data_IF_368164039180
#
_entry.id   IF_368164039180
#
_cell.length_a   1.000
_cell.length_b   1.000
_cell.length_c   1.000
_cell.angle_alpha   90.00
_cell.angle_beta   90.00
_cell.angle_gamma   90.00
#
_symmetry.space_group_name_H-M   'P 1'
#
loop_
_entity.id
_entity.type
_entity.pdbx_description
1 polymer ?
#
# COMPACT_ATOMS: atom_id res chain seq x y z
N UNK A 1 -9.06 3.58 -6.29
CA UNK A 1 -10.30 3.76 -5.51
C UNK A 1 -9.33 3.08 -4.22
N UNK A 2 -9.55 3.79 -2.72
CA UNK A 2 -9.25 2.94 -1.71
C UNK A 2 -10.39 2.17 -0.84
N UNK A 3 -10.14 1.26 -0.34
CA UNK A 3 -10.91 0.71 0.97
C UNK A 3 -9.87 0.34 2.18
N UNK A 4 -10.07 0.82 3.63
CA UNK A 4 -8.85 0.66 4.37
C UNK A 4 -9.79 -0.56 5.70
N UNK A 5 -10.93 -1.39 5.05
CA UNK A 5 -11.27 -2.17 5.67
C UNK A 5 -12.79 -2.65 5.06
N UNK A 6 -13.98 -3.37 6.12
CA UNK A 6 -15.25 -3.65 6.35
C UNK A 6 -15.91 -2.32 6.19
N UNK A 7 -17.17 -2.04 5.59
CA UNK A 7 -18.10 -1.15 5.64
C UNK A 7 -17.57 -0.40 6.80
N UNK A 8 -17.73 -0.37 8.46
CA UNK A 8 -17.82 -0.06 9.84
C UNK A 8 -16.32 0.75 9.95
N UNK A 9 -15.65 0.00 9.93
CA UNK A 9 -14.30 0.41 9.38
C UNK A 9 -13.59 1.29 8.66
N UNK A 10 -14.09 1.01 7.81
CA UNK A 10 -13.79 2.28 6.46
C UNK A 10 -14.41 3.62 6.83
N UNK A 11 -15.73 3.57 7.21
CA UNK A 11 -16.42 5.02 7.63
C UNK A 11 -15.91 5.32 8.68
N UNK A 12 -15.51 4.47 9.83
CA UNK A 12 -14.68 4.87 10.84
C UNK A 12 -13.33 5.55 10.41
N UNK A 13 -12.68 4.86 9.79
CA UNK A 13 -11.42 5.60 9.21
C UNK A 13 -11.64 6.76 8.12
N UNK A 14 -12.78 6.78 7.37
CA UNK A 14 -13.09 8.00 6.85
C UNK A 14 -13.72 9.23 7.33
N UNK A 15 -14.07 9.01 8.10
CA UNK A 15 -14.71 10.14 9.68
C UNK A 15 -16.21 10.27 8.65
N UNK A 16 -16.80 9.21 7.72
CA UNK A 16 -18.00 9.40 6.85
C UNK A 16 -18.47 8.48 6.32
N UNK A 17 -19.63 8.11 5.80
CA UNK A 17 -20.53 6.81 5.68
C UNK A 17 -20.13 6.95 4.17
N UNK A 18 -19.10 6.63 3.38
CA UNK A 18 -18.55 6.82 2.14
C UNK A 18 -18.15 5.20 1.31
N UNK A 19 -18.52 4.20 2.20
CA UNK A 19 -18.17 3.16 1.55
C UNK A 19 -19.29 2.53 0.49
N UNK A 20 -20.56 2.32 0.85
CA UNK A 20 -21.20 1.85 -0.11
C UNK A 20 -21.04 3.01 -1.68
N UNK A 21 -21.04 4.21 -1.57
CA UNK A 21 -20.43 5.38 -2.76
C UNK A 21 -18.64 4.43 -3.60
N UNK A 22 -17.96 4.45 -2.37
CA UNK A 22 -16.60 3.55 -3.16
C UNK A 22 -16.83 2.09 -3.28
N UNK A 23 -17.61 1.38 -3.48
CA UNK A 23 -18.12 0.13 -3.70
C UNK A 23 -18.94 -0.13 -5.19
N UNK A 24 -19.76 1.28 -5.03
CA UNK A 24 -20.42 1.51 -6.26
C UNK A 24 -19.25 1.59 -7.27
N UNK A 25 -18.76 2.60 -7.70
CA UNK A 25 -17.58 3.09 -8.18
C UNK A 25 -16.67 2.10 -8.74
N UNK A 26 -16.61 1.05 -7.50
CA UNK A 26 -15.81 -0.08 -8.01
C UNK A 26 -16.23 -0.96 -9.20
N UNK A 27 -17.63 -1.28 -8.99
CA UNK A 27 -18.37 -2.24 -10.07
C UNK A 27 -18.19 -1.70 -11.05
N UNK A 28 -18.50 -0.69 -11.58
CA UNK A 28 -18.64 0.70 -12.40
C UNK A 28 -17.24 1.14 -13.40
N UNK A 29 -16.31 0.75 -12.48
CA UNK A 29 -14.87 1.33 -13.13
C UNK A 29 -13.74 0.22 -13.28
N UNK A 30 -14.09 -0.98 -12.68
CA UNK A 30 -13.09 -1.70 -12.07
C UNK A 30 -11.92 -1.12 -11.80
N UNK A 31 -11.50 -0.67 -11.00
CA UNK A 31 -10.24 0.06 -10.84
C UNK A 31 -8.81 -0.86 -10.08
N UNK A 32 -8.16 -1.14 -9.71
CA UNK A 32 -6.93 -1.41 -8.47
C UNK A 32 -7.23 -0.46 -7.56
N UNK A 33 -7.66 -1.42 -6.41
CA UNK A 33 -8.30 -0.60 -5.54
C UNK A 33 -6.59 -1.22 -4.00
N UNK A 34 -6.60 0.13 -3.48
CA UNK A 34 -5.33 0.42 -2.54
C UNK A 34 -6.19 0.34 -0.86
N UNK A 35 -5.36 -0.60 0.02
CA UNK A 35 -5.69 -0.16 1.68
C UNK A 35 -4.37 -0.07 2.17
N UNK A 36 -4.72 1.08 3.22
CA UNK A 36 -3.29 1.47 3.94
C UNK A 36 -3.82 0.78 5.14
N UNK A 37 -2.85 -0.09 5.44
CA UNK A 37 -3.21 -0.88 6.84
C UNK A 37 -2.03 -0.61 7.79
N UNK A 38 -2.89 -0.60 8.76
CA UNK A 38 -2.51 0.18 9.90
C UNK A 38 -3.34 -0.43 11.39
N UNK A 39 -2.95 -0.10 12.47
CA UNK A 39 -3.61 -1.10 14.11
C UNK A 39 -4.82 -1.20 13.62
N UNK A 40 -5.98 0.17 13.07
CA UNK A 40 -7.06 -0.23 13.19
C UNK A 40 -7.65 -1.19 12.68
N UNK A 41 -6.95 -1.80 11.42
CA UNK A 41 -7.66 -2.58 10.36
C UNK A 41 -6.73 -3.68 9.95
N UNK A 42 -5.31 -3.90 10.32
CA UNK A 42 -3.96 -5.17 10.42
C UNK A 42 -5.32 -6.40 9.96
N UNK A 43 -6.41 -6.70 11.07
CA UNK A 43 -6.88 -8.21 11.24
C UNK A 43 -7.73 -8.19 9.87
N UNK A 44 -8.47 -7.15 9.33
CA UNK A 44 -9.47 -7.48 7.96
C UNK A 44 -9.33 -7.49 6.54
N UNK A 45 -7.35 -7.93 6.80
CA UNK A 45 -6.80 -7.58 5.78
C UNK A 45 -7.44 -9.12 4.43
N UNK A 46 -7.99 -10.39 4.61
CA UNK A 46 -8.52 -10.85 3.94
C UNK A 46 -10.19 -10.57 3.57
N UNK A 47 -10.59 -10.04 4.31
CA UNK A 47 -12.05 -9.52 4.42
C UNK A 47 -12.43 -8.11 3.13
N UNK A 48 -11.21 -7.38 3.70
CA UNK A 48 -10.98 -5.73 2.33
C UNK A 48 -10.62 -6.58 1.13
N UNK A 49 -9.79 -7.55 1.28
CA UNK A 49 -9.08 -8.04 -0.29
C UNK A 49 -10.27 -8.91 -0.73
N UNK A 50 -11.05 -9.70 -0.83
CA UNK A 50 -12.46 -10.37 -0.60
C UNK A 50 -13.12 -9.24 -1.07
N UNK A 51 -13.68 -8.11 -0.41
CA UNK A 51 -14.78 -7.30 -0.73
C UNK A 51 -14.56 -6.36 -2.22
N UNK A 52 -12.77 -6.19 -2.43
CA UNK A 52 -12.90 -5.84 -3.90
C UNK A 52 -12.89 -6.25 -4.43
N UNK A 53 -12.29 -8.00 -4.66
CA UNK A 53 -12.10 -9.02 -5.60
C UNK A 53 -14.13 -9.11 -6.28
N UNK A 54 -14.44 -9.27 -4.49
CA UNK A 54 -16.42 -9.71 -5.20
C UNK A 54 -16.82 -8.58 -6.06
N UNK A 55 -16.34 -7.40 -5.75
CA UNK A 55 -17.02 -6.23 -6.47
C UNK A 55 -16.58 -6.26 -8.22
N UNK A 56 -15.56 -6.61 -7.87
CA UNK A 56 -14.77 -6.16 -9.45
C UNK A 56 -13.92 -5.94 -10.01
N UNK A 57 -12.40 -5.10 -8.65
CA UNK A 57 -12.06 -4.65 -8.76
C UNK A 57 -10.77 -5.64 -9.91
N UNK A 58 -9.73 -4.92 -11.08
CA UNK A 58 -8.87 -5.33 -11.46
C UNK A 58 -7.68 -5.89 -10.77
N UNK A 59 -7.16 -5.48 -9.53
CA UNK A 59 -6.34 -5.78 -8.60
C UNK A 59 -6.19 -5.16 -7.64
N UNK A 60 -5.58 -5.77 -6.44
CA UNK A 60 -5.08 -4.89 -4.59
C UNK A 60 -3.95 -4.79 -4.69
N UNK A 61 -3.79 -3.29 -3.91
CA UNK A 61 -2.53 -3.14 -3.41
C UNK A 61 -2.35 -3.09 -2.01
N UNK A 62 -1.50 -3.20 -1.01
CA UNK A 62 -1.38 -2.70 0.25
C UNK A 62 -0.45 -1.52 0.25
N UNK A 63 -0.84 -0.73 0.89
CA UNK A 63 0.51 0.07 1.70
C UNK A 63 0.48 0.06 3.01
N UNK A 64 1.61 0.25 4.24
CA UNK A 64 1.81 0.38 4.98
C UNK A 64 1.27 2.08 5.61
N UNK A 65 0.85 2.14 7.03
CA UNK A 65 0.14 3.23 7.07
C UNK A 65 2.12 4.38 7.45
N UNK A 66 2.32 5.24 7.02
CA UNK A 66 3.65 5.87 7.21
C UNK A 66 3.24 6.84 8.56
N UNK A 67 3.70 7.31 9.93
CA UNK A 67 3.80 8.31 10.74
C UNK A 67 5.08 8.53 11.44
N UNK A 68 4.97 9.22 12.30
CA UNK A 68 6.32 9.62 13.37
C UNK A 68 6.81 8.84 14.15
N UNK A 69 7.68 8.41 14.89
CA UNK A 69 7.92 7.65 16.25
C UNK A 69 6.40 8.05 16.97
N UNK A 70 6.56 6.48 17.65
CA UNK A 70 5.24 7.11 18.61
C UNK A 70 4.22 6.99 18.16
N UNK A 71 3.81 7.40 16.87
CA UNK A 71 2.32 7.10 16.73
C UNK A 71 1.43 5.78 16.68
N UNK A 72 0.20 5.48 17.35
CA UNK A 72 -0.35 4.52 17.60
C UNK A 72 -1.47 3.95 16.28
N UNK A 73 -0.80 4.64 14.91
CA UNK A 73 -1.27 3.97 13.86
C UNK A 73 -0.37 2.76 13.15
N UNK A 74 0.93 3.05 13.89
CA UNK A 74 1.80 2.11 13.25
C UNK A 74 1.83 0.84 13.40
N UNK A 75 2.25 0.02 12.97
CA UNK A 75 2.40 -1.08 12.99
C UNK A 75 4.12 -2.05 13.48
N UNK A 76 4.45 -2.11 14.36
CA UNK A 76 5.48 -2.18 15.04
C UNK A 76 5.27 -4.00 15.97
N UNK A 77 6.97 -4.27 15.66
CA UNK A 77 7.70 -5.59 16.07
C UNK A 77 6.41 -7.00 15.44
N UNK A 78 5.62 -7.83 16.84
CA UNK A 78 5.08 -8.79 16.41
C UNK A 78 3.51 -8.74 15.59
N UNK A 79 3.22 -7.28 15.65
CA UNK A 79 2.12 -6.76 15.08
C UNK A 79 2.39 -6.44 13.18
N UNK A 80 3.32 -5.49 13.16
CA UNK A 80 4.12 -5.97 11.88
C UNK A 80 4.30 -7.24 10.82
N UNK A 81 5.37 -8.18 11.84
CA UNK A 81 5.53 -9.42 11.49
C UNK A 81 4.21 -10.42 11.02
N UNK A 82 2.89 -10.16 11.84
CA UNK A 82 1.75 -11.11 11.54
C UNK A 82 1.22 -10.72 10.47
N UNK A 83 0.62 -9.45 10.06
CA UNK A 83 0.12 -8.50 9.44
C UNK A 83 1.19 -8.54 7.85
N UNK A 84 2.51 -8.87 8.01
CA UNK A 84 3.01 -9.36 6.80
C UNK A 84 2.53 -10.79 6.08
N UNK A 85 2.46 -11.93 7.51
CA UNK A 85 2.33 -13.23 7.05
C UNK A 85 0.61 -13.23 6.42
N UNK A 86 0.11 -12.36 7.32
CA UNK A 86 -1.36 -12.75 6.28
C UNK A 86 -1.16 -11.86 5.26
N UNK A 87 -0.96 -10.99 5.01
CA UNK A 87 -0.26 -10.38 3.32
C UNK A 87 -0.48 -11.38 2.38
N UNK A 88 0.78 -12.53 3.06
CA UNK A 88 1.33 -13.25 2.03
C UNK A 88 0.43 -14.70 2.01
N UNK A 89 -0.41 -14.81 3.40
CA UNK A 89 -1.23 -15.78 3.07
C UNK A 89 -2.71 -15.34 1.68
N UNK A 90 -3.10 -14.12 1.52
CA UNK A 90 -3.96 -13.60 0.87
C UNK A 90 -3.33 -13.43 -0.30
N UNK A 91 -2.37 -13.40 -0.68
CA UNK A 91 -1.39 -13.26 -2.13
C UNK A 91 -1.69 -14.68 -2.45
N UNK A 92 -1.18 -16.03 -1.74
CA UNK A 92 -1.09 -17.14 -1.72
C UNK A 92 -2.96 -17.62 -2.42
N UNK A 93 -3.52 -17.16 -2.00
CA UNK A 93 -5.14 -17.30 -2.40
C UNK A 93 -5.52 -16.83 -3.29
N UNK A 94 -5.53 -15.14 -3.37
CA UNK A 94 -6.00 -14.59 -4.30
C UNK A 94 -5.02 -14.57 -5.64
N UNK A 95 -3.88 -14.66 -5.60
CA UNK A 95 -2.59 -15.00 -6.81
C UNK A 95 -2.56 -13.54 -7.80
N UNK A 96 -3.20 -13.49 -8.98
CA UNK A 96 -2.44 -12.34 -9.70
C UNK A 96 -3.77 -11.08 -9.39
N UNK A 97 -4.61 -11.55 -8.64
CA UNK A 97 -5.40 -10.07 -8.34
C UNK A 97 -4.80 -9.22 -6.80
N UNK A 98 -3.57 -9.82 -6.21
CA UNK A 98 -2.75 -8.87 -5.26
C UNK A 98 -1.33 -8.83 -6.44
N UNK A 99 -0.85 -7.06 -6.53
CA UNK A 99 -0.33 -6.58 -7.27
C UNK A 99 1.04 -6.25 -6.60
N UNK A 100 1.48 -7.57 -5.65
CA UNK A 100 2.92 -7.81 -4.76
C UNK A 100 3.58 -8.86 -5.13
N UNK A 101 4.80 -8.74 -5.12
CA UNK A 101 5.27 -10.02 -5.10
C UNK A 101 6.00 -9.47 -3.16
N UNK A 102 6.66 -11.24 -3.15
CA UNK A 102 7.24 -11.81 -2.07
C UNK A 102 8.11 -10.73 -1.65
N UNK A 103 9.05 -10.62 -2.48
CA UNK A 103 10.44 -9.27 -1.98
C UNK A 103 9.68 -8.08 -1.74
N UNK A 104 8.79 -7.61 -2.37
CA UNK A 104 8.20 -5.91 -1.59
C UNK A 104 8.10 -6.43 -0.21
N UNK A 105 6.73 -7.61 0.12
CA UNK A 105 6.86 -7.64 1.88
C UNK A 105 8.28 -7.70 2.15
N UNK A 106 9.23 -8.47 2.02
CA UNK A 106 10.30 -8.48 2.79
C UNK A 106 11.01 -6.83 3.12
N UNK A 107 10.72 -6.16 1.71
CA UNK A 107 11.86 -4.96 1.65
C UNK A 107 10.93 -4.24 2.82
N UNK A 108 9.92 -4.23 3.34
CA UNK A 108 8.94 -3.39 4.31
C UNK A 108 8.81 -3.39 5.50
N UNK A 109 9.95 -5.19 6.20
CA UNK A 109 10.92 -5.13 6.96
C UNK A 109 12.28 -4.89 7.28
N UNK A 110 13.01 -5.15 6.21
CA UNK A 110 14.53 -4.75 6.36
C UNK A 110 14.77 -3.50 5.95
N UNK A 111 13.79 -2.58 5.04
CA UNK A 111 13.87 -1.47 4.87
C UNK A 111 15.01 -1.10 4.10
N UNK A 112 15.91 -1.81 3.50
CA UNK A 112 16.68 -1.78 2.56
C UNK A 112 16.36 -0.59 1.45
N UNK A 113 15.48 -0.34 0.71
CA UNK A 113 14.62 0.81 0.16
C UNK A 113 15.45 1.87 0.38
N UNK A 114 15.45 2.70 1.68
CA UNK A 114 15.42 3.85 2.25
C UNK A 114 16.38 4.72 1.92
N UNK A 115 16.99 4.38 1.54
CA UNK A 115 18.52 5.01 1.29
C UNK A 115 18.62 5.11 -0.10
N UNK A 116 17.92 4.35 -0.87
CA UNK A 116 17.86 4.24 -2.71
C UNK A 116 16.37 5.12 -2.85
N UNK A 117 15.41 5.67 -1.67
CA UNK A 117 13.87 5.70 -2.24
C UNK A 117 13.97 7.14 -3.53
N UNK A 118 13.88 6.78 -4.43
CA UNK A 118 13.59 7.70 -5.51
C UNK A 118 12.83 9.15 -4.90
N UNK A 119 12.28 9.39 -4.07
CA UNK A 119 11.63 10.54 -3.49
C UNK A 119 12.63 11.23 -2.81
N UNK A 120 13.43 10.67 -2.19
CA UNK A 120 14.90 10.96 -0.97
C UNK A 120 15.94 11.38 -2.02
N UNK A 121 16.05 10.46 -2.92
CA UNK A 121 17.51 10.90 -4.03
C UNK A 121 16.77 12.17 -4.95
N UNK A 122 15.50 12.33 -4.80
CA UNK A 122 14.95 13.49 -5.66
C UNK A 122 14.40 13.10 -6.92
N UNK A 123 14.70 12.44 -7.71
CA UNK A 123 14.16 11.21 -9.20
C UNK A 123 12.92 11.78 -9.47
N UNK A 124 11.84 11.84 -8.10
CA UNK A 124 11.00 11.95 -8.56
C UNK A 124 10.14 13.00 -7.31
N UNK A 125 9.98 14.28 -7.68
CA UNK A 125 9.23 15.34 -6.93
C UNK A 125 8.09 15.58 -6.35
N UNK A 126 7.65 15.34 -5.49
CA UNK A 126 6.04 15.71 -4.88
C UNK A 126 6.14 17.51 -4.03
N UNK A 127 4.97 17.79 -4.92
CA UNK A 127 4.57 19.11 -4.20
C UNK A 127 2.79 19.21 -3.64
N UNK A 128 2.94 20.24 -2.57
CA UNK A 128 1.59 20.56 -2.22
C UNK A 128 0.81 21.38 -3.24
N UNK A 129 -0.66 21.17 -2.90
CA UNK A 129 -1.49 21.91 -3.83
C UNK A 129 -1.09 23.41 -4.30
N UNK A 130 -0.53 24.63 -3.41
CA UNK A 130 -0.04 25.73 -3.71
C UNK A 130 1.21 25.35 -4.38
N UNK A 131 1.84 24.57 -4.86
CA UNK A 131 3.18 24.24 -5.61
C UNK A 131 4.39 24.10 -4.57
N UNK A 132 4.47 24.29 -3.61
CA UNK A 132 5.65 23.79 -2.37
C UNK A 132 6.29 22.85 -2.58
N UNK A 133 7.50 22.67 -2.75
CA UNK A 133 7.77 20.92 -2.86
C UNK A 133 7.85 20.23 -1.41
N UNK A 134 7.43 19.10 -1.28
CA UNK A 134 7.38 18.18 -0.40
C UNK A 134 8.56 17.79 -0.34
N UNK A 135 8.96 16.95 0.96
CA UNK A 135 10.46 15.63 1.38
C UNK A 135 9.98 14.68 0.16
N UNK A 136 8.53 14.21 0.54
CA UNK A 136 8.28 13.14 -0.62
C UNK A 136 6.90 12.86 -0.39
N UNK A 137 5.67 12.22 -0.83
CA UNK A 137 4.40 11.75 -1.29
C UNK A 137 3.77 11.85 0.53
N UNK A 138 4.60 10.79 1.40
CA UNK A 138 4.18 10.65 2.36
C UNK A 138 4.39 11.68 3.58
N UNK A 139 4.86 12.75 3.43
CA UNK A 139 4.97 14.28 4.11
C UNK A 139 6.25 14.67 3.68
N UNK A 140 6.61 15.70 4.62
CA UNK A 140 7.50 16.65 3.98
C UNK A 140 8.91 16.55 5.69
N UNK A 141 9.09 15.63 5.87
CA UNK A 141 10.24 15.05 7.33
C UNK A 141 10.73 13.97 6.66
N UNK A 142 12.52 13.52 6.81
CA UNK A 142 12.68 12.41 6.88
C UNK A 142 12.66 11.51 8.20
N UNK A 143 12.17 11.80 9.06
CA UNK A 143 11.96 11.30 10.19
C UNK A 143 10.76 10.27 9.69
N UNK A 144 9.94 9.62 8.99
CA UNK A 144 9.27 9.41 8.51
C UNK A 144 9.71 8.14 7.38
N UNK A 145 10.82 7.90 7.30
CA UNK A 145 11.24 7.33 6.29
C UNK A 145 11.65 5.79 7.13
N UNK A 146 12.17 6.07 8.66
CA UNK A 146 11.84 4.63 9.53
C UNK A 146 10.89 3.88 9.39
N UNK A 147 9.54 4.22 9.39
CA UNK A 147 8.31 3.96 9.27
C UNK A 147 7.45 3.71 8.20
N UNK A 148 8.29 3.94 6.73
CA UNK A 148 8.15 4.41 5.38
C UNK A 148 7.13 3.13 5.34
N UNK A 149 5.90 3.27 4.72
CA UNK A 149 4.49 2.22 4.02
C UNK A 149 4.76 2.22 2.72
N UNK A 150 5.11 3.00 2.27
CA UNK A 150 5.17 3.97 0.79
C UNK A 150 5.25 2.56 -0.05
N UNK A 151 4.51 2.13 -1.06
CA UNK A 151 4.36 1.25 -1.90
C UNK A 151 5.22 1.16 -3.22
N UNK A 152 5.27 2.63 -3.44
CA UNK A 152 5.73 3.42 -4.84
C UNK A 152 7.61 3.13 -4.30
N UNK A 153 8.11 3.76 -3.50
CA UNK A 153 9.94 3.33 -3.17
C UNK A 153 10.39 1.80 -2.91
N UNK A 154 9.30 0.88 -3.22
CA UNK A 154 9.66 -0.24 -2.94
C UNK A 154 9.17 -0.85 -4.26
N UNK A 155 8.63 -1.07 -4.75
CA UNK A 155 8.18 -1.53 -6.04
C UNK A 155 9.79 -0.54 -7.34
N UNK A 156 9.29 0.43 -6.70
CA UNK A 156 10.86 1.03 -7.55
C UNK A 156 12.21 0.34 -7.13
N UNK A 157 12.38 0.55 -5.98
CA UNK A 157 13.88 -0.50 -5.58
C UNK A 157 13.86 -1.81 -5.75
N UNK A 158 12.93 -2.41 -5.70
CA UNK A 158 12.79 -4.00 -6.20
C UNK A 158 12.80 -4.50 -8.00
N UNK A 159 12.18 -3.42 -8.37
CA UNK A 159 12.43 -3.34 -10.40
C UNK A 159 13.81 -3.32 -10.43
N UNK A 160 14.60 -1.75 -9.93
CA UNK A 160 15.57 -1.24 -10.38
C UNK A 160 16.84 -1.44 -9.87
N UNK A 161 16.46 -1.88 -8.54
CA UNK A 161 17.79 -2.51 -7.97
C UNK A 161 18.30 -3.81 -7.76
N UNK A 162 16.65 -4.46 -7.06
CA UNK A 162 16.81 -5.76 -7.22
C UNK A 162 16.46 -6.51 -8.07
N UNK A 163 16.35 -6.47 -9.57
CA UNK A 163 15.28 -7.06 -10.76
C UNK A 163 14.95 -8.01 -10.28
N UNK A 164 13.85 -8.08 -9.18
CA UNK A 164 12.63 -8.97 -8.99
C UNK A 164 12.00 -9.00 -10.56
N UNK A 165 11.81 -10.77 -10.98
CA UNK A 165 11.52 -10.82 -12.11
C UNK A 165 9.57 -10.22 -11.73
N UNK A 166 9.47 -10.87 -10.78
CA UNK A 166 8.04 -11.39 -10.33
C UNK A 166 7.64 -9.79 -9.70
N UNK A 167 7.97 -8.90 -9.60
CA UNK A 167 7.77 -7.43 -9.48
C UNK A 167 7.50 -6.85 -10.68
N UNK A 168 8.57 -7.22 -11.46
CA UNK A 168 8.29 -6.93 -13.32
C UNK A 168 6.69 -6.94 -13.57
N UNK A 169 6.66 -8.38 -13.76
CA UNK A 169 4.97 -9.00 -13.87
C UNK A 169 3.79 -8.29 -13.39
N UNK A 170 4.15 -8.10 -11.51
CA UNK A 170 3.05 -7.15 -10.91
C UNK A 170 3.16 -5.98 -11.31
N UNK A 171 3.86 -5.37 -11.70
CA UNK A 171 3.86 -3.82 -11.91
C UNK A 171 3.17 -3.68 -13.28
N UNK A 172 3.72 -4.46 -14.45
CA UNK A 172 2.66 -4.31 -15.86
C UNK A 172 1.56 -4.40 -15.76
N UNK A 173 1.09 -5.05 -14.65
CA UNK A 173 -0.71 -5.05 -14.65
C UNK A 173 -1.00 -3.51 -14.12
N UNK A 174 -0.22 -3.24 -13.02
CA UNK A 174 -0.58 -2.43 -12.22
C UNK A 174 -0.71 -0.99 -12.88
N UNK A 175 0.51 -1.00 -13.90
CA UNK A 175 0.65 0.51 -14.64
C UNK A 175 -0.35 0.50 -15.84
N UNK A 176 -0.66 -0.48 -16.43
CA UNK A 176 -1.08 -0.88 -17.54
C UNK A 176 0.15 -0.64 -18.89
N UNK A 177 1.36 -0.98 -18.79
CA UNK A 177 2.18 -1.10 -19.23
C UNK A 177 2.76 -1.98 -20.33
N UNK A 178 2.98 -2.01 -21.86
CA UNK A 178 2.96 -2.99 -22.74
C UNK A 178 4.40 -3.89 -22.75
#
# INVERSE_FOLDING_TARGET
>A
MSIDGTKETHDKIRGAKVFNKVIQNIRESNPVVISTIMTLNHKEIKAVVKIAHDNGASGFVFSLYTGYPNDPLLLKGNILKKTIKDILKVMHEYGNFICYSKKMLELYLSKEFVPHCIFKTGQIKSFYPNGKQKFCVMGNSPLLCDNCGCIVPIAAYALFKKFDSVTVEKTRKLFNLP
#
